data_IF_907362647156
#
_entry.id   IF_907362647156
#
_cell.length_a   1.000
_cell.length_b   1.000
_cell.length_c   1.000
_cell.angle_alpha   90.00
_cell.angle_beta   90.00
_cell.angle_gamma   90.00
#
_symmetry.space_group_name_H-M   'P 1'
#
loop_
_entity.id
_entity.type
_entity.pdbx_description
1 polymer ?
#
# COMPACT_ATOMS: atom_id res chain seq x y z
N UNK A 1 0.92 -17.35 -13.44
CA UNK A 1 -0.35 -17.41 -13.31
C UNK A 1 -1.11 -18.27 -14.84
N UNK A 2 -1.17 -19.42 -14.90
CA UNK A 2 -1.72 -19.98 -16.25
C UNK A 2 -2.76 -19.63 -16.49
N UNK A 3 -2.93 -19.28 -17.66
CA UNK A 3 -4.57 -19.01 -18.22
C UNK A 3 -5.69 -20.25 -18.16
N UNK A 4 -5.09 -21.53 -18.42
CA UNK A 4 -6.05 -22.48 -18.51
C UNK A 4 -7.08 -22.65 -17.40
N UNK A 5 -5.83 -22.89 -15.92
CA UNK A 5 -6.66 -23.00 -14.73
C UNK A 5 -7.15 -21.60 -14.55
N UNK A 6 -6.73 -20.38 -14.54
CA UNK A 6 -7.94 -19.14 -14.46
C UNK A 6 -8.85 -19.15 -15.11
N UNK A 7 -9.26 -19.88 -16.17
CA UNK A 7 -10.37 -19.98 -16.98
C UNK A 7 -11.49 -21.08 -16.20
N UNK A 8 -10.93 -22.08 -15.88
CA UNK A 8 -11.71 -22.93 -15.41
C UNK A 8 -12.04 -22.37 -14.14
N UNK A 9 -11.28 -21.60 -13.34
CA UNK A 9 -11.84 -21.29 -12.38
C UNK A 9 -12.75 -20.10 -12.06
N UNK A 10 -13.01 -19.54 -13.27
CA UNK A 10 -13.69 -18.04 -14.00
C UNK A 10 -15.10 -19.19 -13.79
N UNK A 11 -14.99 -20.13 -15.16
CA UNK A 11 -15.88 -20.98 -15.50
C UNK A 11 -16.58 -21.87 -14.27
N UNK A 12 -16.08 -22.04 -13.10
CA UNK A 12 -16.61 -22.20 -12.01
C UNK A 12 -18.00 -21.34 -12.03
N UNK A 13 -18.07 -20.25 -12.20
CA UNK A 13 -19.29 -19.24 -11.59
C UNK A 13 -19.63 -18.93 -13.05
N UNK A 14 -18.87 -18.42 -14.22
CA UNK A 14 -19.63 -18.49 -15.18
C UNK A 14 -19.80 -18.95 -16.06
N UNK A 15 -21.06 -19.58 -16.65
CA UNK A 15 -21.41 -20.42 -18.01
C UNK A 15 -21.15 -20.12 -19.29
N UNK A 16 -21.30 -18.21 -19.38
CA UNK A 16 -21.39 -17.77 -20.80
C UNK A 16 -20.27 -18.24 -21.49
N UNK A 17 -20.21 -18.67 -22.67
CA UNK A 17 -18.90 -19.22 -23.10
C UNK A 17 -18.21 -17.52 -23.79
N UNK A 18 -19.41 -16.89 -24.14
CA UNK A 18 -18.43 -15.71 -25.00
C UNK A 18 -18.41 -14.48 -24.01
N UNK A 19 -19.03 -14.35 -22.25
CA UNK A 19 -17.53 -13.80 -22.11
C UNK A 19 -15.97 -14.35 -21.50
N UNK A 20 -16.71 -15.96 -21.24
CA UNK A 20 -15.11 -16.62 -20.83
C UNK A 20 -14.19 -16.74 -22.41
N UNK A 21 -15.03 -16.72 -23.84
CA UNK A 21 -13.90 -16.21 -24.95
C UNK A 21 -13.62 -14.85 -25.06
N UNK A 22 -14.32 -13.61 -24.40
CA UNK A 22 -13.73 -12.45 -24.10
C UNK A 22 -12.18 -12.33 -23.09
N UNK A 23 -12.33 -12.83 -22.04
CA UNK A 23 -11.52 -13.32 -21.41
C UNK A 23 -10.52 -13.63 -21.63
N UNK A 24 -10.36 -14.78 -22.26
CA UNK A 24 -9.56 -15.59 -23.20
C UNK A 24 -8.72 -14.69 -24.36
N UNK A 25 -9.22 -13.40 -25.02
CA UNK A 25 -8.54 -12.95 -25.63
C UNK A 25 -7.89 -11.91 -24.96
N UNK A 26 -8.70 -11.25 -24.24
CA UNK A 26 -7.71 -10.37 -23.27
C UNK A 26 -6.46 -10.81 -22.71
N UNK A 27 -6.47 -12.24 -22.37
CA UNK A 27 -5.64 -12.50 -21.62
C UNK A 27 -3.91 -12.71 -22.28
N UNK A 28 -4.52 -13.05 -24.08
CA UNK A 28 -3.96 -13.53 -25.06
C UNK A 28 -3.08 -12.05 -25.57
N UNK A 29 -3.62 -11.23 -25.49
CA UNK A 29 -3.34 -9.43 -25.94
C UNK A 29 -2.35 -9.61 -26.00
N UNK A 30 -1.17 -8.93 -26.95
CA UNK A 30 0.23 -8.58 -27.26
C UNK A 30 0.56 -7.54 -26.30
N UNK A 31 1.49 -7.81 -25.69
CA UNK A 31 2.22 -6.41 -24.59
C UNK A 31 3.10 -5.99 -25.78
N UNK A 32 2.97 -4.32 -26.12
CA UNK A 32 3.69 -4.15 -26.91
C UNK A 32 4.53 -2.89 -26.05
N UNK A 33 6.19 -3.30 -26.28
CA UNK A 33 6.90 -2.05 -25.33
C UNK A 33 7.93 -1.64 -26.28
N UNK A 34 8.29 -0.55 -25.91
CA UNK A 34 9.33 0.20 -26.85
C UNK A 34 10.98 0.01 -26.01
N UNK A 35 11.45 0.03 -27.11
CA UNK A 35 12.92 -0.38 -26.63
C UNK A 35 13.63 1.04 -26.66
N UNK A 36 15.06 1.15 -26.04
CA UNK A 36 15.51 2.34 -25.72
C UNK A 36 16.08 3.34 -26.98
N UNK A 37 15.59 2.78 -28.21
CA UNK A 37 15.43 3.21 -29.48
C UNK A 37 14.75 3.57 -30.34
N UNK A 38 13.45 3.35 -29.46
CA UNK A 38 11.79 4.01 -29.77
C UNK A 38 11.38 2.48 -30.76
N UNK A 39 11.64 1.66 -30.69
CA UNK A 39 11.17 0.45 -31.52
C UNK A 39 10.08 -0.30 -31.29
N UNK A 40 8.69 -0.56 -31.14
CA UNK A 40 7.62 -1.32 -30.57
C UNK A 40 7.95 -2.80 -30.72
N UNK A 41 8.60 -3.74 -29.87
CA UNK A 41 8.53 -4.61 -29.83
C UNK A 41 7.26 -5.73 -29.30
N UNK A 42 7.31 -6.48 -29.70
CA UNK A 42 6.66 -7.75 -28.38
C UNK A 42 6.99 -8.04 -27.64
N UNK A 43 6.95 -7.06 -25.74
CA UNK A 43 7.93 -7.74 -25.07
C UNK A 43 6.71 -9.03 -23.84
N UNK A 44 5.92 -9.45 -24.19
CA UNK A 44 4.96 -9.99 -23.70
C UNK A 44 3.53 -10.65 -24.37
N UNK A 45 2.94 -11.45 -23.93
CA UNK A 45 0.98 -11.99 -24.53
C UNK A 45 1.30 -12.41 -25.96
N UNK A 46 0.27 -12.44 -26.36
CA UNK A 46 0.13 -13.02 -27.94
C UNK A 46 -0.67 -14.22 -27.97
N UNK A 47 -0.97 -14.94 -28.81
CA UNK A 47 -1.52 -15.96 -29.17
C UNK A 47 -0.63 -17.46 -28.40
N UNK A 48 0.62 -16.75 -28.52
CA UNK A 48 1.83 -18.36 -27.99
C UNK A 48 1.56 -18.00 -26.39
N UNK A 49 1.39 -16.76 -25.47
CA UNK A 49 1.58 -17.09 -24.34
C UNK A 49 0.06 -17.35 -23.58
N UNK A 50 0.85 -18.51 -22.15
CA UNK A 50 0.04 -19.51 -21.91
C UNK A 50 0.27 -19.21 -20.43
N UNK A 51 0.83 -17.78 -20.03
CA UNK A 51 1.04 -17.46 -18.58
C UNK A 51 0.79 -15.94 -18.29
N UNK A 52 0.46 -15.09 -17.29
CA UNK A 52 0.48 -14.20 -16.71
C UNK A 52 -0.59 -13.44 -16.99
N UNK A 53 -1.37 -12.08 -17.02
CA UNK A 53 -2.48 -11.22 -17.04
C UNK A 53 -1.84 -10.06 -17.81
N UNK A 54 -2.03 -9.35 -18.87
CA UNK A 54 -1.21 -8.58 -19.67
C UNK A 54 -1.25 -7.39 -17.90
N UNK A 55 -0.21 -6.74 -17.58
CA UNK A 55 0.04 -5.63 -17.01
C UNK A 55 -0.23 -4.02 -17.16
N UNK A 56 -1.53 -3.72 -16.41
CA UNK A 56 -2.45 -2.61 -17.30
C UNK A 56 -3.74 -2.89 -17.67
N UNK A 57 -4.26 -4.24 -17.84
CA UNK A 57 -5.31 -4.31 -18.12
C UNK A 57 -6.76 -4.30 -16.88
N UNK A 58 -7.68 -3.67 -16.91
CA UNK A 58 -8.39 -2.87 -15.85
C UNK A 58 -9.32 -4.29 -15.29
N UNK A 59 -9.08 -5.48 -15.54
CA UNK A 59 -9.82 -6.85 -15.32
C UNK A 59 -8.76 -7.82 -14.60
N UNK A 60 -7.66 -7.29 -14.85
CA UNK A 60 -6.10 -8.03 -14.29
C UNK A 60 -6.64 -8.26 -12.80
N UNK A 61 -6.35 -7.02 -12.33
CA UNK A 61 -6.82 -6.96 -10.86
C UNK A 61 -7.71 -8.36 -9.97
N UNK A 62 -8.91 -7.87 -10.70
CA UNK A 62 -10.35 -9.01 -10.79
C UNK A 62 -9.97 -10.46 -11.09
N UNK A 63 -9.34 -10.96 -11.74
CA UNK A 63 -8.74 -12.41 -12.37
C UNK A 63 -7.64 -12.49 -11.24
N UNK A 64 -6.65 -12.00 -11.15
CA UNK A 64 -5.77 -12.43 -9.72
C UNK A 64 -6.44 -12.36 -8.90
N UNK A 65 -7.24 -11.86 -8.39
CA UNK A 65 -8.35 -11.97 -6.87
C UNK A 65 -8.97 -13.19 -7.23
N UNK A 66 -9.84 -13.75 -8.14
CA UNK A 66 -10.90 -14.73 -8.30
C UNK A 66 -9.47 -15.95 -8.39
N UNK A 67 -8.89 -15.67 -9.20
CA UNK A 67 -7.52 -16.69 -8.71
C UNK A 67 -7.20 -17.26 -7.67
N UNK A 68 -6.33 -16.45 -6.68
CA UNK A 68 -6.16 -16.78 -5.42
C UNK A 68 -7.69 -16.73 -4.24
N UNK A 69 -8.65 -16.59 -4.82
CA UNK A 69 -9.55 -16.85 -3.34
C UNK A 69 -9.86 -18.19 -3.24
N UNK A 70 -9.32 -19.15 -4.34
CA UNK A 70 -8.83 -20.76 -3.97
C UNK A 70 -8.46 -20.79 -2.51
N UNK A 71 -7.09 -20.39 -2.07
CA UNK A 71 -6.71 -20.29 -1.11
C UNK A 71 -7.65 -20.14 -0.02
N UNK A 72 -8.50 -18.66 0.31
CA UNK A 72 -9.19 -18.77 0.98
C UNK A 72 -9.92 -19.65 1.28
N UNK A 73 -10.91 -20.44 0.44
CA UNK A 73 -11.85 -21.38 -0.04
C UNK A 73 -11.15 -22.47 0.88
N UNK A 74 -9.98 -22.85 0.45
CA UNK A 74 -9.48 -24.00 1.27
C UNK A 74 -8.97 -23.96 2.82
N UNK A 75 -8.70 -22.46 2.97
CA UNK A 75 -8.43 -22.50 4.05
C UNK A 75 -9.71 -22.05 5.47
N UNK A 76 -11.19 -21.71 4.80
CA UNK A 76 -12.47 -21.76 5.30
C UNK A 76 -12.71 -23.53 5.15
N UNK A 77 -12.89 -24.28 3.91
CA UNK A 77 -13.42 -25.69 3.98
C UNK A 77 -13.13 -26.39 5.01
N UNK A 78 -11.40 -26.11 4.64
CA UNK A 78 -11.04 -27.60 5.65
C UNK A 78 -10.59 -26.68 7.69
N UNK A 79 -11.33 -25.75 7.84
CA UNK A 79 -11.35 -25.39 9.09
C UNK A 79 -10.36 -25.11 10.13
N UNK A 80 -9.32 -24.42 8.62
CA UNK A 80 -7.70 -24.34 9.19
C UNK A 80 -7.35 -23.21 10.37
N UNK A 81 -8.60 -22.25 10.16
CA UNK A 81 -8.17 -21.18 11.34
C UNK A 81 -8.43 -22.02 12.69
N UNK A 82 -8.95 -22.99 12.99
CA UNK A 82 -9.32 -23.79 14.43
C UNK A 82 -8.06 -24.55 14.81
N UNK A 83 -8.03 -25.56 13.59
CA UNK A 83 -7.23 -26.56 13.39
C UNK A 83 -5.47 -26.54 13.50
N UNK A 84 -5.30 -25.14 12.89
CA UNK A 84 -3.37 -25.07 12.78
C UNK A 84 -3.54 -23.53 13.81
N UNK A 85 -4.50 -23.10 14.79
CA UNK A 85 -4.46 -22.00 15.44
C UNK A 85 -3.18 -20.54 14.17
N UNK A 86 -4.44 -20.30 13.06
CA UNK A 86 -3.73 -19.59 11.91
C UNK A 86 -4.53 -19.03 11.40
N UNK A 87 -4.20 -17.23 11.27
CA UNK A 87 -5.44 -16.73 10.61
C UNK A 87 -4.58 -16.37 8.99
N UNK A 88 -5.47 -16.37 8.39
CA UNK A 88 -4.92 -15.88 7.48
C UNK A 88 -5.90 -14.83 6.65
N UNK A 89 -4.89 -13.54 6.25
CA UNK A 89 -5.36 -11.82 5.87
C UNK A 89 -4.51 -11.92 4.11
N UNK A 90 -5.41 -11.22 3.68
CA UNK A 90 -5.19 -11.49 2.23
C UNK A 90 -5.90 -9.96 1.55
N UNK A 91 -4.93 -9.33 1.19
CA UNK A 91 -5.26 -7.71 0.35
C UNK A 91 -4.51 -8.71 -1.12
N UNK A 92 -5.33 -8.57 -2.33
CA UNK A 92 -5.21 -8.89 -3.31
C UNK A 92 -3.99 -9.92 -3.63
N UNK A 93 -2.79 -9.52 -4.19
CA UNK A 93 -1.84 -10.96 -4.40
C UNK A 93 -0.65 -10.77 -2.62
N UNK A 94 -0.85 -9.71 -1.65
CA UNK A 94 -0.02 -9.81 -0.30
C UNK A 94 -1.15 -10.25 0.38
N UNK A 95 -0.32 -11.73 1.05
CA UNK A 95 -0.98 -11.84 2.53
C UNK A 95 -0.28 -12.11 3.77
N UNK A 96 -0.90 -12.04 4.66
CA UNK A 96 0.31 -12.98 6.21
C UNK A 96 -0.86 -13.92 6.78
N UNK A 97 -0.50 -14.78 7.32
CA UNK A 97 -0.05 -15.86 7.74
C UNK A 97 -0.18 -15.52 9.33
N UNK A 98 -1.15 -15.13 10.43
CA UNK A 98 -1.22 -15.05 11.79
C UNK A 98 -1.38 -15.87 12.45
N UNK A 99 0.36 -16.84 12.94
CA UNK A 99 0.04 -17.99 13.89
C UNK A 99 0.32 -17.72 15.70
N UNK A 100 -0.77 -18.58 16.18
CA UNK A 100 -0.06 -18.47 17.27
C UNK A 100 0.40 -19.45 18.15
N UNK A 101 1.02 -20.70 17.02
CA UNK A 101 1.85 -21.47 17.86
C UNK A 101 2.63 -21.86 16.65
N UNK A 102 2.53 -22.92 15.89
CA UNK A 102 3.40 -23.96 15.06
C UNK A 102 3.09 -23.02 13.82
N UNK A 103 4.40 -22.64 12.73
CA UNK A 103 4.19 -21.79 11.74
C UNK A 103 4.58 -23.12 10.61
N UNK A 104 5.43 -24.01 10.60
CA UNK A 104 6.04 -24.92 9.95
C UNK A 104 4.24 -25.68 9.02
N UNK A 105 3.84 -26.41 10.18
CA UNK A 105 2.46 -26.69 8.85
C UNK A 105 1.45 -25.85 8.25
N UNK A 106 1.17 -24.54 8.48
CA UNK A 106 0.50 -23.57 8.07
C UNK A 106 1.38 -23.52 7.02
N UNK A 107 2.40 -22.64 7.20
CA UNK A 107 3.47 -22.74 5.49
C UNK A 107 3.47 -24.07 4.79
N UNK A 108 3.68 -25.48 4.87
CA UNK A 108 3.14 -26.69 4.25
C UNK A 108 2.07 -26.48 3.64
N UNK A 109 0.97 -25.74 4.12
CA UNK A 109 -0.35 -25.86 3.31
C UNK A 109 -0.33 -24.84 2.75
N UNK A 110 0.12 -23.58 2.89
CA UNK A 110 0.26 -22.31 1.80
C UNK A 110 0.82 -22.64 0.75
N UNK A 111 2.36 -23.40 0.55
CA UNK A 111 3.19 -24.11 -0.21
C UNK A 111 2.69 -25.08 -1.10
N UNK A 112 1.94 -25.67 -0.67
CA UNK A 112 1.10 -26.66 -1.10
C UNK A 112 0.02 -26.43 -2.41
N UNK A 113 -1.05 -25.29 -1.54
CA UNK A 113 -1.96 -25.06 -2.04
C UNK A 113 -1.58 -23.56 -3.44
N UNK A 114 -0.66 -23.05 -3.39
CA UNK A 114 0.29 -22.70 -4.35
C UNK A 114 0.78 -23.13 -5.15
N UNK A 115 1.42 -24.09 -5.21
CA UNK A 115 2.14 -25.60 -5.83
C UNK A 115 1.00 -25.88 -6.59
N UNK A 116 -0.26 -26.01 -6.24
CA UNK A 116 -1.30 -26.47 -7.09
C UNK A 116 -1.77 -25.45 -8.02
N UNK A 117 -1.66 -24.50 -7.76
CA UNK A 117 -1.99 -23.20 -8.38
C UNK A 117 -0.97 -22.84 -9.70
N UNK A 118 0.32 -23.64 -9.38
CA UNK A 118 0.76 -23.22 -10.46
C UNK A 118 1.93 -21.55 -10.25
N UNK A 119 1.58 -21.09 -8.74
CA UNK A 119 1.60 -20.43 -8.21
C UNK A 119 3.41 -20.46 -7.15
N UNK A 120 4.60 -19.70 -7.38
CA UNK A 120 5.24 -19.99 -6.45
C UNK A 120 5.48 -18.93 -5.44
N UNK A 121 5.72 -18.86 -4.30
CA UNK A 121 6.46 -17.80 -3.05
C UNK A 121 7.17 -17.14 -3.57
N UNK A 122 7.71 -15.68 -3.35
CA UNK A 122 8.72 -15.16 -3.22
C UNK A 122 9.61 -15.55 -2.24
N UNK A 123 10.40 -16.10 -2.23
CA UNK A 123 11.57 -16.72 -1.43
C UNK A 123 12.80 -15.40 -0.27
N UNK A 124 12.37 -14.67 -1.63
CA UNK A 124 13.60 -13.02 -0.77
C UNK A 124 11.90 -11.94 -0.25
N UNK A 125 10.77 -12.24 -0.63
CA UNK A 125 10.15 -11.69 0.16
C UNK A 125 9.42 -12.16 1.35
N UNK A 126 9.34 -13.12 1.44
CA UNK A 126 8.71 -14.30 2.57
C UNK A 126 9.37 -14.40 3.76
N UNK A 127 8.79 -13.83 5.02
CA UNK A 127 10.11 -13.80 6.15
C UNK A 127 8.70 -14.46 7.40
N UNK A 128 9.08 -15.20 8.13
CA UNK A 128 8.99 -15.79 9.19
C UNK A 128 9.18 -14.66 10.21
N UNK A 129 8.31 -14.35 11.01
CA UNK A 129 8.83 -13.01 12.05
C UNK A 129 7.86 -13.28 13.45
N UNK A 130 8.82 -13.43 14.23
CA UNK A 130 7.87 -13.16 15.52
C UNK A 130 7.25 -12.27 15.99
N UNK A 131 6.03 -11.79 15.87
CA UNK A 131 5.45 -10.23 16.18
C UNK A 131 5.77 -9.29 17.23
N UNK A 132 6.05 -10.59 18.55
CA UNK A 132 6.61 -10.33 20.20
C UNK A 132 7.64 -9.51 19.96
N UNK A 133 8.77 -9.71 19.22
CA UNK A 133 9.75 -9.82 19.11
C UNK A 133 10.52 -8.87 18.07
N UNK A 134 9.90 -8.68 16.96
CA UNK A 134 10.06 -8.28 15.54
C UNK A 134 9.04 -7.15 15.57
N UNK A 135 8.77 -6.77 14.75
CA UNK A 135 7.83 -6.09 13.45
C UNK A 135 8.14 -6.17 12.06
N UNK A 136 6.72 -6.64 11.22
CA UNK A 136 6.74 -6.94 9.77
C UNK A 136 5.71 -5.71 9.30
N UNK A 137 6.16 -5.68 7.87
CA UNK A 137 5.36 -4.33 7.10
C UNK A 137 4.04 -5.01 6.18
N UNK A 138 3.14 -4.84 6.35
CA UNK A 138 1.98 -5.12 5.42
C UNK A 138 0.89 -4.02 5.04
N UNK A 139 0.90 -3.91 4.19
CA UNK A 139 0.12 -2.50 3.22
C UNK A 139 0.46 -1.23 3.76
N UNK A 140 1.77 -1.05 4.09
CA UNK A 140 2.44 0.23 4.31
C UNK A 140 2.36 0.75 5.47
N UNK A 141 1.97 -0.46 6.22
CA UNK A 141 1.81 -0.27 8.12
C UNK A 141 2.91 -1.39 8.41
N UNK A 142 3.56 -0.75 9.76
CA UNK A 142 3.93 -1.59 10.66
C UNK A 142 3.80 -1.89 11.33
N UNK A 143 3.93 -3.20 11.93
CA UNK A 143 2.44 -4.42 12.84
C UNK A 143 3.79 -4.78 13.84
N UNK A 144 3.59 -4.72 14.99
CA UNK A 144 4.30 -5.39 15.94
C UNK A 144 3.35 -5.55 17.30
N UNK A 145 3.85 -6.26 18.30
CA UNK A 145 3.33 -6.54 19.66
C UNK A 145 4.29 -5.67 20.54
N UNK A 146 3.31 -4.74 21.17
CA UNK A 146 4.21 -4.55 22.06
C UNK A 146 3.24 -4.12 23.34
N UNK A 147 4.33 -3.48 24.73
CA UNK A 147 3.34 -3.55 25.74
C UNK A 147 2.96 -2.24 26.28
N UNK A 148 1.80 -1.92 26.58
CA UNK A 148 1.37 -0.88 26.67
C UNK A 148 1.80 -0.34 27.67
N UNK A 149 2.78 1.33 28.41
CA UNK A 149 3.46 1.80 28.78
C UNK A 149 2.99 1.69 30.57
N UNK A 150 1.44 2.31 30.90
CA UNK A 150 0.75 2.03 31.86
C UNK A 150 0.13 0.80 32.41
N UNK A 151 -0.18 -0.21 31.62
CA UNK A 151 -0.77 -1.03 32.01
C UNK A 151 -0.52 -2.51 31.59
N UNK A 152 1.18 -2.13 31.39
CA UNK A 152 2.10 -3.90 30.78
C UNK A 152 1.18 -4.90 29.98
N UNK A 153 0.10 -4.83 29.79
CA UNK A 153 -0.95 -5.54 28.98
C UNK A 153 -0.31 -5.46 26.89
N UNK A 154 0.56 -6.54 26.60
CA UNK A 154 0.77 -7.02 25.20
C UNK A 154 -0.84 -6.37 24.87
N UNK A 155 -0.29 -5.61 23.36
CA UNK A 155 -1.19 -4.65 22.45
C UNK A 155 -0.79 -4.91 20.99
N UNK A 156 -2.03 -4.68 19.79
CA UNK A 156 -1.31 -4.70 18.64
C UNK A 156 -0.86 -3.61 17.82
N UNK A 157 0.43 -2.89 17.77
CA UNK A 157 1.25 -1.61 17.90
C UNK A 157 1.06 -1.71 16.25
N UNK A 158 -0.04 -0.52 15.11
CA UNK A 158 0.27 -0.30 13.81
C UNK A 158 0.62 0.84 13.98
N UNK A 159 1.25 1.07 13.13
CA UNK A 159 2.18 2.57 12.71
C UNK A 159 2.35 2.56 11.61
N UNK A 160 2.24 3.92 10.85
CA UNK A 160 2.65 4.09 9.12
C UNK A 160 4.22 3.47 9.20
N UNK A 161 4.37 2.86 7.73
CA UNK A 161 5.67 2.14 7.77
C UNK A 161 6.51 3.55 7.56
N UNK A 162 8.44 3.48 8.11
CA UNK A 162 9.39 4.36 7.63
C UNK A 162 9.74 4.46 6.43
N UNK A 163 9.09 3.35 5.14
CA UNK A 163 8.83 3.82 3.91
C UNK A 163 8.15 4.74 3.48
N UNK A 164 7.44 4.69 4.08
CA UNK A 164 5.72 5.45 3.64
C UNK A 164 5.59 6.85 4.40
N UNK A 165 6.63 7.23 5.42
CA UNK A 165 6.67 7.74 5.93
C UNK A 165 8.09 8.92 4.92
N UNK A 166 9.05 8.32 4.57
CA UNK A 166 10.20 8.50 3.40
C UNK A 166 9.21 9.15 2.38
N UNK A 167 8.52 8.25 1.64
CA UNK A 167 7.55 9.14 0.65
C UNK A 167 6.97 10.40 0.87
N UNK A 168 6.15 10.16 1.83
CA UNK A 168 5.32 11.59 1.59
C UNK A 168 6.06 13.28 2.00
N UNK A 169 7.18 12.14 2.97
CA UNK A 169 8.13 13.45 2.92
C UNK A 169 8.97 13.93 1.84
N UNK A 170 9.57 13.10 0.77
CA UNK A 170 9.86 13.49 -0.36
C UNK A 170 9.05 14.18 -1.03
N UNK A 171 7.75 13.64 -1.48
CA UNK A 171 7.07 14.08 -2.39
C UNK A 171 6.34 15.80 -1.56
N UNK A 172 6.38 16.03 -0.67
CA UNK A 172 5.97 17.37 0.02
C UNK A 172 7.26 18.10 -0.17
N UNK A 173 8.21 17.90 -0.33
CA UNK A 173 9.40 18.46 -0.50
C UNK A 173 9.70 18.62 -2.29
N UNK A 174 9.15 17.76 -3.20
CA UNK A 174 9.09 18.44 -4.56
C UNK A 174 8.05 18.99 -4.57
N UNK A 175 7.17 19.06 -3.77
CA UNK A 175 5.69 19.89 -4.30
C UNK A 175 5.85 21.48 -3.30
N UNK A 176 7.52 21.46 -2.61
CA UNK A 176 7.88 22.91 -2.05
C UNK A 176 9.00 23.18 -2.54
N UNK A 177 9.07 22.48 -3.62
CA UNK A 177 11.03 23.33 -4.35
C UNK A 177 10.78 24.52 -4.63
N UNK A 178 11.87 24.93 -4.96
CA UNK A 178 12.63 26.18 -5.09
C UNK A 178 12.25 26.76 -6.68
N UNK A 179 12.31 25.57 -7.21
CA UNK A 179 12.16 26.02 -8.93
C UNK A 179 10.36 26.23 -8.79
N UNK A 180 9.32 25.86 -7.73
CA UNK A 180 8.46 26.30 -7.93
C UNK A 180 7.66 27.33 -7.31
N UNK A 181 8.79 28.70 -7.00
CA UNK A 181 8.31 29.69 -6.42
C UNK A 181 7.82 30.71 -7.59
N UNK A 182 7.69 30.79 -8.52
CA UNK A 182 7.11 31.55 -9.84
C UNK A 182 5.60 31.10 -9.68
N UNK A 183 5.19 30.07 -9.13
CA UNK A 183 3.78 29.53 -9.14
C UNK A 183 3.06 30.26 -7.88
N UNK A 184 1.46 30.48 -8.30
CA UNK A 184 0.77 30.97 -7.41
C UNK A 184 0.53 30.09 -6.22
N UNK A 185 0.88 30.69 -5.14
CA UNK A 185 0.99 30.35 -3.71
C UNK A 185 -0.22 28.77 -3.56
N UNK A 186 -1.40 29.39 -3.83
CA UNK A 186 -2.14 29.16 -3.85
C UNK A 186 -2.45 27.26 -4.41
N UNK A 187 -1.90 27.54 -5.15
CA UNK A 187 -1.63 25.76 -6.43
C UNK A 187 -0.90 25.21 -5.75
N UNK A 188 0.78 25.80 -5.25
CA UNK A 188 1.57 24.78 -4.35
C UNK A 188 1.01 24.63 -2.61
N UNK A 189 0.18 25.31 -2.41
CA UNK A 189 -0.42 24.91 -1.25
C UNK A 189 -1.95 23.98 -1.28
N UNK A 190 -2.04 23.85 -2.50
CA UNK A 190 -3.33 23.03 -2.63
C UNK A 190 -3.30 21.70 -3.31
N UNK A 191 -1.91 21.61 -3.87
CA UNK A 191 -1.06 20.19 -3.57
C UNK A 191 -0.47 19.62 -2.90
N UNK A 192 0.58 20.41 -1.95
CA UNK A 192 0.55 20.05 -0.40
C UNK A 192 -0.93 19.78 0.35
N UNK A 193 -1.97 20.37 0.04
CA UNK A 193 -2.79 19.88 0.73
C UNK A 193 -3.48 18.41 0.32
N UNK A 194 -3.72 18.44 -1.13
CA UNK A 194 -4.12 17.29 -1.81
C UNK A 194 -3.67 16.41 -1.21
N UNK A 195 -2.24 16.27 -1.61
CA UNK A 195 -1.19 15.42 -0.73
C UNK A 195 -1.04 14.82 0.85
N UNK A 196 -1.08 15.91 1.92
CA UNK A 196 -1.36 15.51 2.71
C UNK A 196 -2.92 15.15 3.43
N UNK A 197 -4.27 15.30 2.55
CA UNK A 197 -5.34 14.72 2.88
C UNK A 197 -5.38 13.32 2.78
N UNK A 198 -4.82 12.57 1.34
CA UNK A 198 -5.39 11.80 1.41
C UNK A 198 -4.02 10.73 1.88
N UNK A 199 -2.71 11.36 1.77
CA UNK A 199 -1.93 10.34 3.43
C UNK A 199 -2.58 10.45 4.82
N UNK A 200 -3.17 11.49 5.07
CA UNK A 200 -3.60 11.39 6.44
C UNK A 200 -4.93 10.37 6.63
N UNK A 201 -5.80 10.86 5.53
CA UNK A 201 -6.91 9.59 5.55
C UNK A 201 -6.34 8.20 5.77
N UNK A 202 -5.58 7.85 4.80
CA UNK A 202 -5.14 6.15 4.83
C UNK A 202 -4.21 5.76 6.13
N UNK A 203 -3.32 7.00 6.30
CA UNK A 203 -2.51 6.66 7.66
C UNK A 203 -2.85 6.93 9.36
N UNK A 204 -3.91 7.65 9.36
CA UNK A 204 -4.70 8.02 10.59
C UNK A 204 -5.49 6.92 10.99
N UNK A 205 -4.31 5.95 11.35
CA UNK A 205 -5.22 4.48 11.93
C UNK A 205 -4.24 4.41 13.45
N UNK A 206 -5.18 4.00 14.59
CA UNK A 206 -4.20 3.51 15.74
C UNK A 206 -3.07 4.18 16.42
N UNK A 207 -1.65 3.69 16.19
CA UNK A 207 -0.77 4.51 16.66
C UNK A 207 0.35 5.50 16.01
N UNK A 208 -0.87 6.09 14.86
CA UNK A 208 -0.31 6.92 13.76
C UNK A 208 0.24 8.75 14.81
N UNK A 209 -0.12 8.97 16.07
CA UNK A 209 0.07 9.86 16.35
C UNK A 209 1.29 10.94 16.70
N UNK A 210 2.20 9.83 16.60
CA UNK A 210 4.07 10.81 16.76
C UNK A 210 4.16 10.21 15.05
N UNK A 211 3.51 9.51 13.90
CA UNK A 211 4.15 9.70 12.19
C UNK A 211 3.46 10.96 11.77
N UNK A 212 1.80 10.96 12.23
CA UNK A 212 1.26 12.35 11.69
C UNK A 212 1.94 13.70 12.21
N UNK A 213 2.08 13.74 14.16
CA UNK A 213 3.22 14.70 14.20
C UNK A 213 4.58 15.03 13.34
N UNK A 214 5.15 14.00 12.91
CA UNK A 214 6.57 14.15 11.73
C UNK A 214 5.98 14.45 10.37
N UNK A 215 4.81 14.27 9.80
CA UNK A 215 4.79 14.80 8.84
C UNK A 215 4.12 16.17 9.03
N UNK A 216 3.29 16.22 10.10
CA UNK A 216 3.20 17.95 10.56
C UNK A 216 4.22 18.62 10.49
N UNK A 217 5.01 18.55 11.23
CA UNK A 217 6.25 19.10 11.39
C UNK A 217 6.91 19.33 10.43
N UNK A 218 7.42 18.57 9.38
CA UNK A 218 7.86 18.45 8.25
C UNK A 218 7.41 19.45 7.12
N UNK A 219 5.95 19.27 6.90
CA UNK A 219 5.13 20.17 6.06
C UNK A 219 5.27 21.71 6.55
N UNK A 220 5.18 21.56 8.04
CA UNK A 220 4.90 23.33 8.18
C UNK A 220 6.71 23.72 7.82
N UNK A 221 7.68 23.43 8.06
CA UNK A 221 9.13 23.83 7.75
C UNK A 221 9.66 23.57 6.31
N UNK A 222 8.87 22.83 5.46
CA UNK A 222 9.02 22.62 4.16
C UNK A 222 8.09 23.94 3.61
N UNK A 223 6.59 24.12 3.87
CA UNK A 223 6.33 25.44 3.49
C UNK A 223 6.30 26.66 3.89
N UNK A 224 7.55 26.66 5.04
CA UNK A 224 7.92 28.04 5.66
C UNK A 224 9.50 28.49 4.61
N UNK A 225 9.90 26.94 4.61
CA UNK A 225 11.02 27.11 3.77
C UNK A 225 10.55 27.76 2.25
N UNK A 226 9.89 26.97 1.61
CA UNK A 226 9.46 27.82 0.56
C UNK A 226 8.45 29.33 0.31
N UNK A 227 8.41 29.64 1.58
CA UNK A 227 7.72 31.07 1.36
C UNK A 227 9.07 31.63 1.85
N UNK A 228 9.92 31.39 2.92
CA UNK A 228 11.20 32.12 2.75
C UNK A 228 11.87 32.53 1.38
N UNK A 229 12.06 31.44 0.86
CA UNK A 229 12.66 31.17 -0.38
C UNK A 229 11.78 32.64 -1.57
N UNK A 230 10.59 31.97 -1.88
CA UNK A 230 9.85 33.14 -2.03
C UNK A 230 9.89 34.46 -1.50
N UNK A 231 10.06 35.19 -0.52
CA UNK A 231 9.88 36.29 -0.14
C UNK A 231 11.50 36.91 0.15
N UNK A 232 12.19 36.29 -0.37
CA UNK A 232 14.17 36.04 -0.18
C UNK A 232 14.74 35.96 1.16
N UNK A 233 13.70 35.60 1.98
CA UNK A 233 14.44 36.05 3.13
C UNK A 233 15.76 34.84 3.79
N UNK A 234 16.90 35.00 3.64
CA UNK A 234 18.15 34.26 4.04
C UNK A 234 17.86 33.39 5.43
N UNK A 235 17.43 34.17 6.40
CA UNK A 235 17.51 34.10 7.90
C UNK A 235 16.70 33.37 8.29
N UNK A 236 16.83 31.90 9.09
CA UNK A 236 16.29 31.15 9.36
C UNK A 236 15.17 31.35 10.94
N UNK A 237 15.61 32.84 11.28
CA UNK A 237 15.06 32.96 12.67
C UNK A 237 14.03 33.94 12.71
N UNK A 238 14.50 34.71 11.41
CA UNK A 238 13.48 36.17 10.97
C UNK A 238 12.45 34.90 9.73
N UNK A 239 12.92 34.36 9.28
CA UNK A 239 11.98 33.58 8.50
C UNK A 239 10.90 32.77 9.08
N UNK A 240 11.30 32.18 10.79
CA UNK A 240 10.44 31.29 11.88
C UNK A 240 9.52 32.43 12.64
N UNK A 241 9.91 33.64 12.79
CA UNK A 241 8.70 34.81 13.36
C UNK A 241 8.53 35.36 12.13
N UNK A 242 8.54 35.48 11.38
CA UNK A 242 7.79 36.42 9.81
C UNK A 242 6.49 35.24 9.17
N UNK A 243 6.93 33.65 9.57
CA UNK A 243 6.06 32.64 9.26
C UNK A 243 5.48 31.81 9.89
N UNK A 244 4.90 31.86 11.12
CA UNK A 244 4.88 31.45 12.55
C UNK A 244 4.10 30.14 12.03
N UNK A 245 3.48 29.31 12.48
CA UNK A 245 2.72 27.84 12.24
C UNK A 245 0.76 28.41 12.10
N UNK A 246 0.77 29.50 13.20
CA UNK A 246 -0.02 29.78 12.87
C UNK A 246 -0.47 30.06 11.80
N UNK A 247 0.22 31.30 11.19
CA UNK A 247 -0.07 31.85 10.17
C UNK A 247 -0.01 31.16 8.59
N UNK A 248 0.51 29.36 8.53
CA UNK A 248 0.82 28.60 7.33
C UNK A 248 -0.76 28.15 7.69
N UNK A 249 -1.74 28.22 8.88
CA UNK A 249 -3.04 27.61 9.14
C UNK A 249 -4.06 28.43 8.55
N UNK A 250 -3.97 29.69 9.09
CA UNK A 250 -4.81 30.49 9.09
C UNK A 250 -5.08 31.87 8.03
N UNK A 251 -3.69 31.68 7.11
CA UNK A 251 -3.50 33.09 6.20
C UNK A 251 -3.04 31.88 4.66
N UNK A 252 -2.33 31.37 4.79
CA UNK A 252 -2.00 30.26 3.52
C UNK A 252 -2.64 29.37 3.31
N UNK A 253 -3.80 28.62 4.33
CA UNK A 253 -4.54 27.38 3.70
C UNK A 253 -4.11 26.24 4.14
N UNK A 254 -2.92 26.17 4.89
CA UNK A 254 -1.65 24.31 5.15
C UNK A 254 -3.34 23.75 5.67
N UNK A 255 -3.10 22.68 5.27
CA UNK A 255 -4.18 21.55 5.64
C UNK A 255 -3.59 20.83 7.38
N UNK A 256 -4.41 21.09 8.39
CA UNK A 256 -4.04 20.87 9.72
C UNK A 256 -4.16 19.26 9.56
N UNK A 257 -2.89 18.57 9.75
CA UNK A 257 -2.70 17.09 10.04
C UNK A 257 -3.43 16.22 11.31
N UNK A 258 -4.18 15.39 11.55
CA UNK A 258 -4.80 15.41 12.40
C UNK A 258 -3.59 14.59 13.19
N UNK A 259 -3.67 14.92 14.77
CA UNK A 259 -1.93 14.74 15.44
C UNK A 259 -2.71 13.55 16.91
N UNK A 260 -3.90 13.58 17.41
CA UNK A 260 -4.62 12.80 18.25
C UNK A 260 -5.16 11.65 17.32
N UNK A 261 -4.62 10.13 17.65
CA UNK A 261 -5.43 9.28 16.99
C UNK A 261 -6.80 9.32 17.39
N UNK A 262 -7.65 9.21 15.85
CA UNK A 262 -9.26 8.81 16.46
C UNK A 262 -9.11 7.09 16.74
N UNK A 263 -9.47 6.41 17.73
CA UNK A 263 -10.05 5.28 18.38
C UNK A 263 -10.96 5.09 17.24
N UNK A 264 -11.03 5.09 16.51
CA UNK A 264 -11.84 4.57 15.02
C UNK A 264 -11.42 3.37 14.18
N UNK A 265 -12.60 2.59 14.10
CA UNK A 265 -11.76 1.01 13.28
C UNK A 265 -11.76 1.48 11.87
N UNK A 266 -11.06 0.58 11.44
CA UNK A 266 -10.18 0.60 9.98
C UNK A 266 -11.22 0.78 9.17
N UNK A 267 -12.00 1.61 8.44
CA UNK A 267 -12.88 1.43 7.39
C UNK A 267 -12.19 0.64 6.32
N UNK A 268 -11.95 -0.84 6.13
CA UNK A 268 -11.99 -1.54 5.20
C UNK A 268 -13.28 -1.99 4.69
N UNK A 269 -13.61 -0.99 3.55
CA UNK A 269 -14.79 -1.17 2.64
C UNK A 269 -15.23 -2.76 3.02
N UNK A 270 -16.32 -3.21 3.44
CA UNK A 270 -16.60 -4.30 2.76
C UNK A 270 -17.27 -4.59 1.88
#
# INVERSE_FOLDING_TARGET
MPHAKLLAVVAERIVDGGILHLIKQWLKAPVIGEDDNGVKKTVGGGKANRQGTPQGGVISPLLANCYLHILDRIWQRRHLKGKLSAHLVRYADDFVVLCRKEVEEPLKVVRHVLARLDLSLNEAKTHIVDATQASFNFLGFTIQMSRGAKTGKPYPSVRPADKSLKKIKARLTELTGRNLTPIPLSDVVGNVNRSLRGWANYFHFHNSSQAMNKVRTHAEDRLRTHLMARHKVKDRGIGSGRFPSAHLYARYGLYKVPTKAGWHSAHALA
#
